data_IF_269018018849
#
_entry.id   IF_269018018849
#
_cell.length_a   1.000
_cell.length_b   1.000
_cell.length_c   1.000
_cell.angle_alpha   90.00
_cell.angle_beta   90.00
_cell.angle_gamma   90.00
#
_symmetry.space_group_name_H-M   'P 1'
#
loop_
_entity.id
_entity.type
_entity.pdbx_description
1 polymer ?
#
# COMPACT_ATOMS: atom_id res chain seq x y z
N UNK A 1 -9.36 -2.91 22.12
CA UNK A 1 -9.68 -2.94 19.99
C UNK A 1 -9.53 -4.30 20.06
N UNK A 2 -10.55 -4.57 19.39
CA UNK A 2 -10.78 -6.50 18.78
C UNK A 2 -9.80 -6.79 18.18
N UNK A 3 -9.03 -8.00 18.46
CA UNK A 3 -8.11 -8.63 17.27
C UNK A 3 -8.55 -9.03 15.90
N UNK A 4 -10.02 -8.41 15.69
CA UNK A 4 -10.59 -8.76 14.39
C UNK A 4 -10.19 -7.27 13.65
N UNK A 5 -10.19 -6.13 14.25
CA UNK A 5 -10.10 -5.18 13.57
C UNK A 5 -8.46 -5.33 12.64
N UNK A 6 -7.66 -5.24 13.97
CA UNK A 6 -6.02 -5.40 13.30
C UNK A 6 -6.09 -6.49 11.82
N UNK A 7 -6.79 -7.64 11.99
CA UNK A 7 -6.72 -8.82 11.07
C UNK A 7 -7.47 -8.23 9.45
N UNK A 8 -8.47 -7.25 9.71
CA UNK A 8 -9.30 -7.02 8.45
C UNK A 8 -8.97 -5.82 7.66
N UNK A 9 -8.24 -5.20 8.25
CA UNK A 9 -7.63 -3.62 7.99
C UNK A 9 -6.14 -4.10 7.27
N UNK A 10 -6.30 -3.35 5.77
CA UNK A 10 -4.86 -3.63 4.99
C UNK A 10 -4.45 -2.19 4.60
N UNK A 11 -3.31 -1.91 4.37
CA UNK A 11 -2.55 -0.89 3.70
C UNK A 11 -2.65 -0.85 2.10
N UNK A 12 -3.01 -0.25 1.33
CA UNK A 12 -3.16 -0.04 -0.02
C UNK A 12 -1.92 0.18 -0.83
N UNK A 13 -1.23 -0.31 -1.63
CA UNK A 13 0.16 0.23 -2.24
C UNK A 13 0.29 0.23 -3.76
N UNK A 14 0.74 1.65 -4.25
CA UNK A 14 0.80 2.04 -5.41
C UNK A 14 1.83 2.94 -5.46
N UNK A 15 2.20 3.13 -7.24
CA UNK A 15 3.26 3.86 -7.39
C UNK A 15 2.72 5.77 -7.31
N UNK A 16 1.61 6.13 -6.53
CA UNK A 16 1.52 7.35 -6.65
C UNK A 16 1.19 7.74 -5.30
N UNK A 17 1.24 6.52 -3.89
CA UNK A 17 1.10 6.66 -2.66
C UNK A 17 0.99 5.40 -2.13
N UNK A 18 0.05 5.64 -1.04
CA UNK A 18 -0.86 4.48 -0.18
C UNK A 18 -1.87 5.10 0.65
N UNK A 19 -3.12 4.16 1.19
CA UNK A 19 -4.25 4.46 1.39
C UNK A 19 -4.23 3.24 2.50
N UNK A 20 -5.95 3.05 3.07
CA UNK A 20 -6.22 2.07 3.76
C UNK A 20 -6.82 1.23 2.77
N UNK A 21 -7.83 -0.13 3.23
CA UNK A 21 -8.77 -0.82 2.63
C UNK A 21 -9.41 -2.02 4.27
N UNK A 22 -10.34 -2.15 4.01
CA UNK A 22 -10.81 -3.65 4.82
C UNK A 22 -11.34 -4.55 4.07
N UNK A 23 -11.47 -5.77 4.09
CA UNK A 23 -12.03 -7.02 3.98
C UNK A 23 -13.63 -7.13 4.56
N UNK A 24 -14.74 -7.28 3.49
CA UNK A 24 -15.73 -7.62 3.55
C UNK A 24 -16.48 -9.03 2.92
N UNK A 25 -15.67 -10.25 3.99
CA UNK A 25 -16.01 -11.45 4.10
C UNK A 25 -16.89 -12.37 3.57
N UNK A 26 -18.26 -11.37 3.45
CA UNK A 26 -19.42 -11.60 3.09
C UNK A 26 -19.69 -12.15 1.21
N UNK A 27 -19.10 -11.07 0.80
CA UNK A 27 -18.41 -10.32 -0.72
C UNK A 27 -17.64 -10.88 -0.96
N UNK A 28 -16.74 -11.41 -0.37
CA UNK A 28 -15.29 -11.59 -0.87
C UNK A 28 -14.73 -10.57 -1.63
N UNK A 29 -14.38 -9.19 -1.12
CA UNK A 29 -13.85 -8.15 -1.90
C UNK A 29 -13.08 -7.14 -0.82
N UNK A 30 -12.28 -6.49 -1.10
CA UNK A 30 -11.82 -5.31 -0.01
C UNK A 30 -12.53 -3.86 -0.70
N UNK A 31 -12.69 -3.52 0.04
CA UNK A 31 -13.17 -1.63 0.23
C UNK A 31 -12.33 -0.76 0.45
N UNK A 32 -12.25 0.61 -0.50
CA UNK A 32 -10.87 1.71 -0.30
C UNK A 32 -12.01 2.77 -0.61
N UNK A 33 -11.27 4.20 -0.79
CA UNK A 33 -11.85 5.28 -1.87
C UNK A 33 -11.51 5.21 -3.29
N UNK A 34 -12.17 5.33 -3.97
CA UNK A 34 -11.61 5.51 -5.55
C UNK A 34 -10.36 6.33 -5.29
N UNK A 35 -10.00 7.73 -5.05
CA UNK A 35 -9.14 8.58 -5.36
C UNK A 35 -7.93 7.94 -4.66
N UNK A 36 -8.23 7.03 -3.94
CA UNK A 36 -7.09 5.76 -3.48
C UNK A 36 -6.18 4.95 -4.24
N UNK A 37 -7.29 4.98 -5.04
CA UNK A 37 -6.68 3.87 -6.35
C UNK A 37 -6.59 4.64 -7.62
N UNK A 38 -6.77 6.04 -8.35
CA UNK A 38 -7.41 6.27 -8.89
C UNK A 38 -6.40 5.82 -9.76
N UNK A 39 -6.23 6.09 -11.13
CA UNK A 39 -5.71 5.78 -12.17
C UNK A 39 -5.13 4.27 -12.56
N UNK A 40 -4.74 3.69 -11.14
CA UNK A 40 -4.33 1.97 -11.38
C UNK A 40 -5.60 1.22 -11.65
N UNK A 41 -5.11 -0.38 -12.44
CA UNK A 41 -5.91 -1.27 -12.24
C UNK A 41 -5.26 -2.27 -11.37
N UNK A 42 -4.36 -2.62 -10.87
CA UNK A 42 -4.06 -2.75 -9.86
C UNK A 42 -3.07 -2.41 -8.77
N UNK A 43 -3.06 -2.80 -7.39
CA UNK A 43 -2.28 -2.15 -6.21
C UNK A 43 -1.77 -3.84 -5.59
N UNK A 44 -1.00 -3.34 -4.39
CA UNK A 44 -0.56 -4.24 -3.86
C UNK A 44 -1.61 -4.01 -2.30
N UNK A 45 -1.82 -4.96 -1.64
CA UNK A 45 -2.64 -4.83 -0.37
C UNK A 45 -1.43 -6.09 0.45
N UNK A 46 -1.24 -4.96 1.59
CA UNK A 46 -0.28 -4.58 2.73
C UNK A 46 -0.87 -5.32 4.01
N UNK A 47 -0.59 -6.52 5.21
CA UNK A 47 -1.18 -7.05 5.78
C UNK A 47 -0.56 -6.31 7.67
N UNK A 48 -0.95 -6.44 8.15
CA UNK A 48 -0.02 -6.12 9.25
C UNK A 48 1.03 -7.27 10.09
N UNK A 49 1.38 -7.99 8.99
CA UNK A 49 2.52 -8.78 8.76
C UNK A 49 3.70 -8.57 8.17
N UNK A 50 2.94 -7.37 6.79
CA UNK A 50 4.14 -7.11 5.99
C UNK A 50 3.80 -8.46 4.54
N UNK A 51 2.80 -8.97 4.70
CA UNK A 51 2.22 -9.74 3.69
C UNK A 51 1.75 -9.31 2.68
N UNK A 52 1.76 -9.44 1.50
CA UNK A 52 1.45 -8.33 0.50
C UNK A 52 0.67 -9.51 -1.00
N UNK A 53 -0.53 -9.04 -0.56
CA UNK A 53 -1.54 -9.69 -2.31
C UNK A 53 -1.78 -9.00 -3.35
N UNK A 54 -1.70 -9.42 -4.87
CA UNK A 54 -1.78 -8.52 -5.37
C UNK A 54 -3.13 -8.59 -5.66
N UNK A 55 -3.58 -7.25 -5.52
CA UNK A 55 -5.22 -6.90 -5.73
C UNK A 55 -5.63 -6.30 -7.47
N UNK A 56 -6.58 -6.77 -7.68
CA UNK A 56 -7.60 -5.89 -9.17
C UNK A 56 -8.07 -4.86 -8.79
N UNK A 57 -8.48 -3.93 -9.22
CA UNK A 57 -9.32 -2.86 -8.92
C UNK A 57 -10.59 -3.56 -9.71
N UNK A 58 -12.25 -4.14 -9.21
CA UNK A 58 -12.73 -4.54 -9.76
C UNK A 58 -14.23 -3.54 -10.20
N UNK A 59 -14.17 -2.25 -8.97
CA UNK A 59 -15.26 -1.33 -9.44
C UNK A 59 -15.24 0.11 -8.80
N UNK A 60 -15.19 0.80 -9.72
CA UNK A 60 -14.59 1.86 -9.02
C UNK A 60 -16.45 3.30 -9.10
N UNK A 61 -16.86 4.01 -8.20
CA UNK A 61 -17.98 5.07 -7.87
C UNK A 61 -17.11 6.14 -7.66
N UNK A 62 -16.93 7.00 -8.72
CA UNK A 62 -16.10 8.67 -8.20
C UNK A 62 -16.78 9.48 -7.41
N UNK A 63 -18.19 9.04 -7.49
CA UNK A 63 -19.11 10.23 -7.15
C UNK A 63 -19.37 10.01 -5.47
N UNK A 64 -19.15 8.73 -5.05
CA UNK A 64 -19.12 7.90 -3.69
C UNK A 64 -18.22 8.18 -3.24
N UNK A 65 -16.65 8.13 -3.70
CA UNK A 65 -15.32 8.26 -3.97
C UNK A 65 -15.25 6.53 -3.05
N UNK A 66 -15.73 5.57 -3.93
CA UNK A 66 -15.79 4.32 -3.46
C UNK A 66 -14.99 3.57 -4.48
N UNK A 67 -14.03 2.53 -4.04
CA UNK A 67 -13.79 1.32 -4.88
C UNK A 67 -13.58 0.18 -4.55
N UNK A 68 -13.81 -1.02 -4.93
CA UNK A 68 -14.25 -2.67 -4.74
C UNK A 68 -13.10 -3.05 -5.47
N UNK A 69 -12.13 -3.82 -4.13
CA UNK A 69 -10.59 -4.55 -4.86
C UNK A 69 -10.87 -6.14 -4.53
N UNK A 70 -10.73 -7.05 -5.54
CA UNK A 70 -10.16 -8.79 -5.59
C UNK A 70 -8.75 -8.76 -5.56
N UNK A 71 -8.28 -9.82 -4.43
CA UNK A 71 -7.21 -10.30 -4.05
C UNK A 71 -6.79 -11.29 -4.31
N UNK A 72 -5.44 -11.56 -4.75
CA UNK A 72 -4.98 -12.91 -4.70
C UNK A 72 -4.74 -13.80 -3.30
N UNK A 73 -5.61 -14.72 -2.82
CA UNK A 73 -5.10 -15.10 -1.57
C UNK A 73 -6.37 -15.63 -1.03
N UNK A 74 -5.73 -16.52 -0.22
CA UNK A 74 -7.26 -16.93 1.24
C UNK A 74 -7.12 -15.84 2.22
N UNK A 75 -8.53 -15.32 2.18
CA UNK A 75 -8.39 -14.15 3.34
C UNK A 75 -10.03 -15.67 4.15
N UNK A 76 -10.56 -16.51 3.97
CA UNK A 76 -11.75 -17.35 4.32
C UNK A 76 -11.66 -17.29 5.91
N UNK A 77 -10.40 -17.45 6.27
CA UNK A 77 -9.96 -17.76 8.04
C UNK A 77 -9.76 -16.20 8.57
N UNK A 78 -10.24 -15.38 7.94
CA UNK A 78 -10.12 -13.57 8.57
C UNK A 78 -11.46 -13.90 9.20
N UNK A 79 -11.58 -13.07 10.48
CA UNK A 79 -12.57 -12.81 11.27
C UNK A 79 -13.82 -11.57 10.02
N UNK A 80 -14.70 -11.77 10.81
CA UNK A 80 -15.86 -11.63 9.70
C UNK A 80 -16.13 -9.89 10.94
N UNK A 81 -16.32 -8.69 9.97
CA UNK A 81 -16.78 -7.12 9.92
C UNK A 81 -18.58 -7.13 9.38
N UNK A 82 -19.07 -6.56 10.36
CA UNK A 82 -20.38 -6.43 10.10
C UNK A 82 -20.49 -4.87 9.80
N UNK A 83 -21.60 -4.23 8.91
CA UNK A 83 -21.69 -3.05 8.06
C UNK A 83 -23.46 -2.99 9.33
N UNK A 84 -22.80 -1.88 9.71
CA UNK A 84 -23.88 -1.08 10.36
C UNK A 84 -25.40 -1.29 9.94
N UNK A 85 -26.36 -1.18 10.50
CA UNK A 85 -27.69 -1.29 9.72
C UNK A 85 -28.23 0.26 10.26
N UNK A 86 -27.79 0.95 11.24
CA UNK A 86 -28.74 2.43 12.22
C UNK A 86 -27.31 3.52 11.48
N UNK A 87 -28.17 4.83 11.15
CA UNK A 87 -27.21 5.98 11.51
C UNK A 87 -26.42 6.13 12.46
N UNK A 88 -25.98 6.95 12.43
CA UNK A 88 -24.84 7.54 13.37
C UNK A 88 -25.31 8.21 14.61
N UNK A 89 -25.20 8.45 15.10
CA UNK A 89 -25.62 10.05 16.24
C UNK A 89 -24.66 10.78 16.47
N UNK A 90 -24.85 12.06 16.77
CA UNK A 90 -23.80 13.17 17.74
C UNK A 90 -23.67 12.55 19.31
N UNK A 91 -22.26 12.50 19.21
CA UNK A 91 -21.64 12.25 20.10
C UNK A 91 -21.42 10.76 20.27
N UNK A 92 -22.06 10.07 19.54
CA UNK A 92 -21.45 8.87 19.23
C UNK A 92 -19.96 8.42 19.24
N UNK A 93 -19.72 7.30 20.35
CA UNK A 93 -18.16 7.14 20.06
C UNK A 93 -17.88 6.01 18.93
N UNK A 94 -16.55 6.28 18.14
CA UNK A 94 -16.11 5.76 17.37
C UNK A 94 -14.72 5.87 16.87
N UNK A 95 -14.17 4.54 16.42
CA UNK A 95 -13.14 4.32 16.09
C UNK A 95 -12.28 4.54 14.84
N UNK A 96 -11.25 5.11 14.04
CA UNK A 96 -10.76 5.21 12.79
C UNK A 96 -9.58 4.32 12.97
N UNK A 97 -9.17 3.36 11.82
CA UNK A 97 -8.53 1.89 11.92
C UNK A 97 -7.64 2.43 10.32
N UNK A 98 -6.67 2.60 10.15
CA UNK A 98 -5.92 2.99 8.83
C UNK A 98 -3.88 2.86 8.99
N UNK A 99 -3.66 3.37 8.15
CA UNK A 99 -2.48 3.53 7.95
C UNK A 99 -2.08 4.96 7.65
N UNK A 100 -1.98 5.92 8.89
CA UNK A 100 -1.73 7.11 8.29
C UNK A 100 -0.39 7.37 7.77
N UNK A 101 0.19 8.03 6.98
CA UNK A 101 1.32 8.80 6.28
C UNK A 101 1.71 7.70 6.01
N UNK A 102 0.83 6.46 5.48
CA UNK A 102 1.52 4.53 5.46
C UNK A 102 2.37 4.11 6.21
N UNK A 103 2.36 4.84 7.34
CA UNK A 103 3.33 4.22 8.71
C UNK A 103 2.32 2.61 9.41
N UNK A 104 2.86 1.98 10.40
CA UNK A 104 2.41 0.88 10.68
C UNK A 104 0.84 0.85 11.37
N UNK A 105 0.10 0.32 11.12
CA UNK A 105 -1.18 0.23 11.24
C UNK A 105 -1.39 0.77 13.03
N UNK A 106 -2.57 2.00 12.70
CA UNK A 106 -3.22 2.93 13.82
C UNK A 106 -4.32 2.39 13.94
N UNK A 107 -4.88 3.12 14.82
CA UNK A 107 -6.68 3.36 15.59
C UNK A 107 -6.51 4.47 16.69
N UNK A 108 -7.26 5.67 16.15
CA UNK A 108 -7.76 6.47 16.72
C UNK A 108 -9.22 6.35 17.26
N UNK A 109 -9.57 6.94 18.83
CA UNK A 109 -11.13 7.25 19.16
C UNK A 109 -11.45 8.40 19.01
N UNK A 110 -12.75 9.04 18.90
CA UNK A 110 -13.29 9.78 18.91
C UNK A 110 -14.96 9.69 18.76
N UNK A 111 -15.88 10.95 18.39
CA UNK A 111 -16.90 10.85 18.79
C UNK A 111 -17.31 11.58 17.04
N UNK A 112 -18.80 11.12 16.91
CA UNK A 112 -19.08 11.79 15.72
C UNK A 112 -19.54 13.40 16.06
N UNK A 113 -19.11 14.38 15.67
CA UNK A 113 -19.26 15.75 16.10
C UNK A 113 -20.43 16.63 14.95
N UNK A 114 -20.98 15.62 13.38
CA UNK A 114 -21.81 15.62 12.69
C UNK A 114 -21.90 14.57 12.16
N UNK A 115 -23.20 14.30 12.32
CA UNK A 115 -23.93 12.82 11.31
C UNK A 115 -23.55 12.85 10.21
N UNK A 116 -24.30 14.29 9.67
CA UNK A 116 -24.60 14.77 8.31
C UNK A 116 -23.72 15.42 7.78
N UNK A 117 -23.01 16.03 7.44
CA UNK A 117 -22.09 17.30 6.97
C UNK A 117 -21.91 17.64 5.83
N UNK A 118 -22.61 18.47 5.30
CA UNK A 118 -22.92 18.53 3.76
C UNK A 118 -21.57 19.19 3.16
N UNK A 119 -20.40 18.72 2.41
CA UNK A 119 -19.20 19.15 1.92
C UNK A 119 -19.16 18.97 0.14
N UNK A 120 -19.14 19.92 -0.40
CA UNK A 120 -19.18 19.43 -1.86
C UNK A 120 -20.23 18.50 -2.71
N UNK A 121 -21.12 18.64 -2.03
CA UNK A 121 -22.66 18.26 -2.76
C UNK A 121 -23.05 16.86 -1.87
N UNK A 122 -21.91 16.76 -1.20
CA UNK A 122 -22.20 15.27 -0.69
C UNK A 122 -22.33 15.16 0.98
N UNK A 123 -22.86 14.29 1.73
CA UNK A 123 -23.55 14.30 3.18
C UNK A 123 -21.95 13.30 3.37
N UNK A 124 -21.37 13.69 4.59
CA UNK A 124 -20.44 12.88 5.54
C UNK A 124 -20.64 13.08 6.88
N UNK A 125 -19.95 11.83 7.65
CA UNK A 125 -19.75 11.53 8.95
C UNK A 125 -18.99 11.94 9.59
N UNK A 126 -18.75 13.49 9.97
CA UNK A 126 -17.45 14.22 10.52
C UNK A 126 -17.45 13.77 11.97
N UNK A 127 -15.59 13.58 12.50
CA UNK A 127 -15.69 13.29 13.57
C UNK A 127 -14.30 14.02 14.33
N UNK A 128 -14.02 14.01 15.23
CA UNK A 128 -12.90 14.74 16.02
C UNK A 128 -11.57 13.25 16.48
N UNK A 129 -11.96 12.01 16.08
CA UNK A 129 -11.14 11.17 15.86
C UNK A 129 -9.96 11.72 14.83
N UNK A 130 -8.84 11.54 15.24
CA UNK A 130 -7.48 11.63 14.33
C UNK A 130 -7.57 10.81 13.06
N UNK A 131 -7.83 11.73 11.81
CA UNK A 131 -7.78 11.26 10.82
C UNK A 131 -6.60 11.94 9.81
N UNK A 132 -5.90 11.00 9.56
CA UNK A 132 -4.46 11.96 8.54
C UNK A 132 -4.42 11.22 7.00
N UNK A 133 -3.70 11.52 6.16
CA UNK A 133 -3.39 10.88 4.66
C UNK A 133 -3.19 9.20 4.91
N UNK A 134 -3.36 8.72 4.53
CA UNK A 134 -2.76 7.09 4.36
C UNK A 134 -4.26 6.46 5.39
N UNK A 135 -5.35 7.23 6.06
CA UNK A 135 -6.27 6.64 6.94
C UNK A 135 -7.40 6.73 5.31
N UNK A 136 -7.67 6.92 4.50
CA UNK A 136 -8.28 7.29 3.65
C UNK A 136 -8.42 5.82 2.97
N UNK A 137 -9.52 5.40 3.01
CA UNK A 137 -10.49 4.24 2.39
C UNK A 137 -10.96 2.77 3.70
N UNK A 138 -10.07 3.29 4.95
CA UNK A 138 -10.03 2.42 6.21
C UNK A 138 -11.16 2.76 6.83
N UNK A 139 -12.20 1.75 7.57
CA UNK A 139 -12.85 1.73 7.71
C UNK A 139 -13.18 2.90 9.39
N UNK A 140 -13.82 3.47 9.81
CA UNK A 140 -14.61 3.83 11.07
C UNK A 140 -16.17 2.87 11.68
N UNK A 141 -15.55 2.28 13.00
CA UNK A 141 -16.50 1.58 14.07
C UNK A 141 -16.78 1.71 14.94
N UNK A 142 -18.62 1.93 14.89
CA UNK A 142 -18.94 2.06 16.11
C UNK A 142 -18.52 1.40 17.54
N UNK A 143 -18.72 0.98 18.82
CA UNK A 143 -19.01 0.53 19.87
C UNK A 143 -19.20 -0.81 20.02
N UNK A 144 -19.80 -1.29 18.80
CA UNK A 144 -20.58 -3.05 18.43
C UNK A 144 -19.39 -3.40 17.58
N UNK A 145 -18.14 -2.79 17.45
CA UNK A 145 -17.46 -3.50 15.87
C UNK A 145 -18.21 -3.35 14.65
N UNK A 146 -19.28 -2.58 14.61
CA UNK A 146 -19.68 -2.41 13.29
C UNK A 146 -19.17 -1.27 12.50
N UNK A 147 -18.90 -1.69 10.97
CA UNK A 147 -18.61 -0.12 10.23
C UNK A 147 -19.64 0.71 10.04
N UNK A 148 -19.48 1.70 10.53
CA UNK A 148 -20.14 2.87 10.01
C UNK A 148 -20.01 3.79 9.02
N UNK A 149 -18.54 4.03 8.77
CA UNK A 149 -18.06 4.79 7.89
C UNK A 149 -16.66 4.81 6.77
N UNK A 150 -16.63 4.75 5.95
CA UNK A 150 -15.43 4.84 5.06
C UNK A 150 -15.01 5.66 5.14
N UNK A 151 -13.28 6.24 5.43
CA UNK A 151 -12.63 6.73 6.14
C UNK A 151 -12.22 7.89 4.97
N UNK A 152 -12.44 9.06 5.30
CA UNK A 152 -11.77 10.09 3.57
C UNK A 152 -10.94 11.50 3.91
N UNK A 153 -9.67 11.26 3.84
CA UNK A 153 -9.04 12.66 3.99
C UNK A 153 -9.28 13.91 3.27
N UNK A 154 -10.16 14.51 3.61
CA UNK A 154 -10.77 15.78 3.24
C UNK A 154 -10.41 16.93 3.12
N UNK A 155 -10.10 17.26 4.59
CA UNK A 155 -8.92 18.38 4.67
C UNK A 155 -7.83 18.27 5.37
N UNK A 156 -6.47 19.41 5.46
CA UNK A 156 -5.70 18.83 5.40
C UNK A 156 -5.15 19.64 6.57
N UNK A 157 -5.74 20.84 6.87
CA UNK A 157 -5.36 22.29 7.54
C UNK A 157 -6.55 22.16 8.48
N UNK A 158 -6.95 21.16 8.74
CA UNK A 158 -8.31 21.64 10.26
C UNK A 158 -8.02 20.24 10.88
N UNK A 159 -7.43 21.01 12.11
CA UNK A 159 -7.01 20.18 13.17
C UNK A 159 -8.19 19.38 13.60
N UNK A 160 -8.63 18.15 14.04
CA UNK A 160 -9.63 17.27 14.68
C UNK A 160 -10.51 17.56 14.01
N UNK A 161 -10.65 17.40 12.19
CA UNK A 161 -12.18 17.00 12.17
C UNK A 161 -11.58 15.95 10.72
N UNK A 162 -11.97 15.24 11.19
CA UNK A 162 -11.85 14.29 10.46
C UNK A 162 -13.52 13.56 9.87
N UNK A 163 -13.37 13.04 8.46
CA UNK A 163 -14.43 12.91 7.74
C UNK A 163 -14.84 11.48 7.50
N UNK A 164 -16.19 10.54 7.14
CA UNK A 164 -16.35 9.92 6.73
C UNK A 164 -17.53 9.74 6.02
N UNK A 165 -17.25 8.71 4.69
CA UNK A 165 -18.20 8.63 3.71
C UNK A 165 -19.14 7.43 4.28
N UNK A 166 -20.77 7.66 5.13
CA UNK A 166 -21.70 6.89 5.50
C UNK A 166 -21.69 5.65 4.82
N UNK A 167 -21.71 4.44 5.65
CA UNK A 167 -21.72 3.02 5.10
C UNK A 167 -23.02 2.54 4.43
N UNK A 168 -24.13 3.68 4.56
CA UNK A 168 -25.07 3.40 3.84
C UNK A 168 -24.95 3.41 2.29
N UNK A 169 -24.11 4.29 1.55
CA UNK A 169 -23.75 4.53 -0.18
C UNK A 169 -23.10 3.29 0.27
N UNK A 170 -22.08 2.43 0.88
CA UNK A 170 -21.65 1.28 0.27
C UNK A 170 -22.55 0.11 0.00
N UNK A 171 -23.47 0.25 1.55
CA UNK A 171 -24.68 -0.90 1.37
C UNK A 171 -25.52 -0.68 -0.17
N UNK A 172 -26.17 -0.16 -0.50
CA UNK A 172 -26.85 0.22 -1.59
C UNK A 172 -25.91 -0.45 -3.13
N UNK A 173 -24.36 0.42 -2.63
CA UNK A 173 -23.66 -0.03 -4.08
C UNK A 173 -23.21 -1.75 -4.28
N UNK A 174 -23.61 -2.34 -2.82
CA UNK A 174 -23.40 -4.03 -2.71
C UNK A 174 -25.17 -4.80 -2.60
N UNK A 175 -25.98 -4.35 -3.07
CA UNK A 175 -27.74 -4.58 -3.32
C UNK A 175 -27.07 -5.33 -5.00
N UNK A 176 -26.31 -4.41 -5.64
CA UNK A 176 -26.35 -4.90 -6.85
C UNK A 176 -24.96 -5.69 -7.24
N UNK A 177 -24.08 -5.76 -6.48
CA UNK A 177 -22.83 -6.74 -6.78
C UNK A 177 -22.65 -8.23 -7.31
N UNK A 178 -23.86 -8.53 -7.45
CA UNK A 178 -23.89 -9.63 -7.51
C UNK A 178 -23.90 -10.02 -9.69
N UNK A 179 -24.28 -9.08 -9.98
CA UNK A 179 -23.94 -8.81 -11.27
C UNK A 179 -23.21 -8.36 -11.98
N UNK A 180 -21.80 -7.33 -10.99
CA UNK A 180 -20.86 -7.30 -11.01
C UNK A 180 -19.42 -8.45 -12.11
N UNK A 181 -18.98 -8.27 -13.12
CA UNK A 181 -17.86 -9.12 -13.72
C UNK A 181 -16.58 -8.82 -13.19
N UNK A 182 -16.43 -9.02 -12.35
CA UNK A 182 -15.08 -8.91 -11.57
C UNK A 182 -13.75 -9.37 -11.76
N UNK A 183 -13.56 -9.72 -13.37
CA UNK A 183 -12.70 -10.36 -13.82
C UNK A 183 -12.16 -9.20 -14.52
N UNK A 184 -13.39 -7.99 -14.94
CA UNK A 184 -13.43 -6.45 -15.33
C UNK A 184 -12.88 -5.10 -14.64
N UNK A 185 -12.62 -3.87 -14.91
CA UNK A 185 -12.55 -2.76 -14.14
C UNK A 185 -14.06 -2.89 -14.61
N UNK A 186 -14.76 -2.53 -13.69
CA UNK A 186 -15.95 -1.51 -13.89
C UNK A 186 -15.76 0.06 -13.54
N UNK A 187 -16.74 0.24 -13.93
CA UNK A 187 -17.68 1.51 -13.44
C UNK A 187 -18.57 2.08 -13.25
N UNK A 188 -19.10 2.27 -11.61
CA UNK A 188 -20.75 2.44 -11.55
C UNK A 188 -21.61 3.91 -11.88
N UNK A 189 -22.04 3.29 -12.85
CA UNK A 189 -22.57 4.90 -13.07
C UNK A 189 -23.72 5.77 -11.86
N UNK A 190 -23.39 6.70 -12.12
CA UNK A 190 -23.86 7.70 -10.61
C UNK A 190 -25.46 7.88 -11.13
N UNK A 191 -25.98 7.36 -12.38
CA UNK A 191 -27.36 8.16 -13.03
C UNK A 191 -28.59 6.62 -12.40
N UNK A 192 -27.93 5.85 -13.23
CA UNK A 192 -28.65 4.86 -13.27
C UNK A 192 -28.38 3.63 -12.75
N UNK A 193 -26.90 3.86 -11.77
CA UNK A 193 -26.24 2.24 -11.44
C UNK A 193 -25.79 1.12 -12.28
N UNK A 194 -25.65 1.27 -13.53
CA UNK A 194 -25.42 0.42 -14.45
C UNK A 194 -23.73 0.36 -14.41
N UNK A 195 -23.67 -0.66 -14.28
CA UNK A 195 -21.92 -1.21 -14.55
C UNK A 195 -21.17 -1.07 -15.95
N UNK A 196 -20.38 -0.44 -15.99
CA UNK A 196 -19.54 0.19 -17.45
C UNK A 196 -18.60 -0.26 -17.25
N UNK A 197 -18.10 -1.32 -18.11
CA UNK A 197 -16.41 -2.03 -18.47
C UNK A 197 -16.09 -1.55 -19.67
N UNK A 198 -16.61 -0.88 -20.48
CA UNK A 198 -16.20 -0.89 -21.69
C UNK A 198 -15.74 0.82 -21.86
N UNK A 199 -14.83 0.83 -22.51
CA UNK A 199 -14.13 2.22 -22.40
C UNK A 199 -15.39 3.35 -23.50
N UNK A 200 -15.93 4.29 -22.73
CA UNK A 200 -16.55 5.16 -23.36
C UNK A 200 -16.64 6.83 -23.00
N UNK A 201 -17.20 7.81 -23.87
CA UNK A 201 -17.53 9.12 -23.21
C UNK A 201 -18.88 8.89 -22.31
N UNK A 202 -19.71 8.67 -22.54
CA UNK A 202 -21.18 8.65 -22.02
C UNK A 202 -22.10 6.95 -21.50
N UNK A 203 -22.50 6.74 -20.54
CA UNK A 203 -23.36 5.84 -19.95
C UNK A 203 -23.62 4.99 -21.29
N UNK A 204 -23.51 4.04 -21.77
CA UNK A 204 -24.57 3.22 -22.31
C UNK A 204 -26.10 3.13 -22.35
N UNK A 205 -26.41 2.92 -20.66
CA UNK A 205 -27.92 2.48 -20.29
C UNK A 205 -28.33 3.89 -19.87
N UNK A 206 -28.00 4.64 -19.70
CA UNK A 206 -28.70 6.17 -19.61
C UNK A 206 -28.13 8.03 -20.66
N UNK A 207 -26.96 7.33 -20.74
CA UNK A 207 -26.31 8.43 -21.89
C UNK A 207 -25.91 10.02 -20.85
N UNK A 208 -25.62 9.41 -19.37
CA UNK A 208 -24.73 10.29 -18.65
C UNK A 208 -23.82 10.12 -19.08
N UNK A 209 -22.88 11.64 -18.73
CA UNK A 209 -21.25 11.77 -19.32
C UNK A 209 -20.63 10.97 -18.37
N UNK A 210 -19.78 10.39 -18.82
CA UNK A 210 -18.63 9.44 -17.53
C UNK A 210 -17.94 10.78 -17.26
N UNK A 211 -17.21 10.72 -16.07
CA UNK A 211 -15.45 11.46 -15.38
C UNK A 211 -14.80 11.26 -16.63
N UNK A 212 -14.08 12.53 -16.74
CA UNK A 212 -12.79 12.45 -18.18
C UNK A 212 -12.05 11.38 -17.69
N UNK A 213 -10.92 10.76 -18.16
CA UNK A 213 -9.79 9.28 -18.11
C UNK A 213 -10.28 8.68 -16.98
N UNK A 214 -11.91 8.13 -16.98
CA UNK A 214 -11.30 7.56 -15.79
C UNK A 214 -11.27 5.76 -16.00
N UNK A 215 -11.18 5.59 -17.66
CA UNK A 215 -10.40 4.49 -17.79
C UNK A 215 -9.36 4.20 -18.22
N UNK A 216 -8.50 5.62 -17.92
CA UNK A 216 -7.11 5.80 -18.46
C UNK A 216 -6.50 5.03 -17.39
N UNK A 217 -5.54 4.36 -17.64
CA UNK A 217 -4.23 4.43 -16.69
C UNK A 217 -2.96 5.17 -16.30
N UNK A 218 -2.75 5.25 -15.10
CA UNK A 218 -1.80 6.34 -14.71
C UNK A 218 -0.40 5.30 -15.51
N UNK A 219 0.41 6.33 -16.24
CA UNK A 219 1.52 5.68 -16.75
C UNK A 219 2.60 5.43 -15.52
N UNK A 220 3.61 4.73 -15.43
CA UNK A 220 5.27 4.81 -15.05
C UNK A 220 5.92 5.92 -15.21
N UNK A 221 6.74 6.46 -14.40
CA UNK A 221 7.55 7.48 -15.33
C UNK A 221 8.76 6.24 -15.72
N UNK A 222 9.50 7.14 -16.31
CA UNK A 222 10.45 6.53 -16.98
C UNK A 222 11.61 5.80 -16.02
N UNK A 223 12.01 6.21 -15.40
CA UNK A 223 12.84 5.71 -13.84
C UNK A 223 11.82 4.60 -13.21
N UNK A 224 10.62 4.79 -12.89
CA UNK A 224 10.41 3.47 -12.66
C UNK A 224 9.98 2.60 -13.19
N UNK A 225 9.61 2.42 -14.44
CA UNK A 225 9.61 1.64 -15.58
C UNK A 225 10.75 1.03 -15.37
N UNK A 226 12.43 2.07 -15.49
CA UNK A 226 13.70 1.11 -15.43
C UNK A 226 13.92 0.20 -14.19
N UNK A 227 13.30 1.14 -12.71
CA UNK A 227 13.79 0.41 -11.79
C UNK A 227 12.48 -1.36 -11.70
N UNK A 228 11.45 -0.92 -12.27
CA UNK A 228 10.80 -2.07 -12.14
C UNK A 228 10.97 -3.48 -12.82
N UNK A 229 11.74 -2.97 -14.01
CA UNK A 229 12.15 -4.41 -15.21
C UNK A 229 13.43 -4.48 -14.63
N UNK A 230 13.80 -3.76 -13.76
CA UNK A 230 15.02 -4.83 -12.86
C UNK A 230 14.28 -5.83 -11.69
N UNK A 231 13.35 -5.41 -10.89
CA UNK A 231 12.74 -6.03 -10.51
C UNK A 231 12.30 -7.40 -10.60
N UNK A 232 11.34 -6.86 -11.95
CA UNK A 232 11.07 -8.36 -12.78
C UNK A 232 12.08 -9.50 -13.18
N UNK A 233 13.20 -8.86 -13.37
CA UNK A 233 14.34 -9.60 -13.85
C UNK A 233 15.09 -10.70 -12.32
N UNK A 234 14.16 -10.03 -10.87
CA UNK A 234 14.63 -10.50 -10.11
C UNK A 234 13.42 -11.62 -9.81
N UNK A 235 12.36 -12.10 -10.12
CA UNK A 235 11.42 -13.24 -10.38
C UNK A 235 9.99 -12.26 -9.45
N UNK A 236 9.97 -11.19 -8.90
CA UNK A 236 9.66 -10.65 -8.19
C UNK A 236 8.42 -9.71 -9.22
N UNK A 237 7.26 -9.49 -8.81
CA UNK A 237 6.07 -8.82 -8.84
C UNK A 237 6.01 -6.81 -8.81
N UNK A 238 6.50 -6.72 -10.03
CA UNK A 238 6.88 -4.75 -9.37
C UNK A 238 5.62 -4.08 -8.82
N UNK A 239 4.52 -4.66 -8.79
CA UNK A 239 3.22 -3.82 -8.19
C UNK A 239 3.56 -4.77 -6.95
N UNK A 240 3.66 -6.23 -6.12
CA UNK A 240 4.12 -6.22 -4.65
C UNK A 240 5.16 -5.67 -4.22
N UNK A 241 5.84 -4.88 -4.80
CA UNK A 241 7.38 -4.35 -4.66
C UNK A 241 6.62 -2.54 -4.27
N UNK A 242 5.60 -2.16 -4.56
CA UNK A 242 5.43 -0.90 -4.61
C UNK A 242 5.59 -0.19 -3.27
N UNK A 243 5.70 1.07 -2.48
CA UNK A 243 5.55 1.42 -1.12
C UNK A 243 5.42 2.65 -1.23
N UNK A 244 4.86 3.47 -2.33
CA UNK A 244 4.84 4.89 -2.95
C UNK A 244 5.12 5.15 -3.95
N UNK A 245 5.90 6.46 -4.34
CA UNK A 245 6.38 7.27 -5.44
C UNK A 245 7.69 7.17 -5.30
N UNK A 246 8.56 6.55 -6.47
CA UNK A 246 9.48 5.96 -6.54
C UNK A 246 10.00 5.20 -5.73
N UNK A 247 9.56 4.24 -5.10
CA UNK A 247 10.21 3.92 -4.17
C UNK A 247 9.38 2.06 -4.00
N UNK A 248 10.15 1.13 -3.61
CA UNK A 248 9.65 -0.31 -3.79
C UNK A 248 10.77 -0.90 -2.48
N UNK A 249 10.15 -1.88 -1.85
CA UNK A 249 10.65 -3.11 -0.86
C UNK A 249 10.42 -4.35 -1.19
N UNK A 250 10.84 -5.05 -1.14
CA UNK A 250 10.62 -6.75 -1.38
C UNK A 250 11.74 -7.63 -0.84
N UNK A 251 11.77 -9.05 -0.92
CA UNK A 251 12.58 -9.63 -0.42
C UNK A 251 12.92 -10.62 -1.75
N UNK A 252 14.81 -10.75 -1.35
CA UNK A 252 15.02 -11.82 -2.33
C UNK A 252 16.33 -12.87 -1.23
N UNK A 253 15.39 -14.06 -1.20
CA UNK A 253 15.50 -14.98 0.28
C UNK A 253 15.77 -13.80 0.97
N UNK A 254 16.55 -14.59 2.04
CA UNK A 254 15.93 -13.63 3.71
C UNK A 254 16.51 -12.33 3.66
N UNK A 255 17.32 -11.77 2.75
CA UNK A 255 17.12 -9.90 2.27
C UNK A 255 16.02 -8.89 2.43
N UNK A 256 15.72 -8.07 2.45
CA UNK A 256 14.99 -7.22 1.94
C UNK A 256 15.83 -6.00 1.46
N UNK A 257 15.45 -5.73 0.09
CA UNK A 257 15.43 -5.19 -0.40
C UNK A 257 14.88 -3.54 -0.43
N UNK A 258 15.62 -2.62 -0.52
CA UNK A 258 14.70 -1.38 -0.66
C UNK A 258 15.24 0.28 -1.74
N UNK A 259 14.46 -0.06 -3.09
CA UNK A 259 15.26 0.89 -4.16
C UNK A 259 14.07 2.15 -3.40
N UNK A 260 14.47 3.24 -3.57
CA UNK A 260 14.42 4.86 -3.25
C UNK A 260 14.71 5.79 -3.95
N UNK A 261 14.17 7.25 -3.96
CA UNK A 261 15.16 7.85 -4.42
C UNK A 261 14.97 9.39 -3.49
N UNK A 262 16.18 9.56 -3.01
CA UNK A 262 16.83 10.45 -2.04
C UNK A 262 17.33 11.69 -2.77
N UNK A 263 17.03 12.87 -2.23
CA UNK A 263 16.95 14.69 -2.39
C UNK A 263 16.95 14.84 -4.29
N UNK A 264 15.93 13.90 -4.99
CA UNK A 264 15.57 13.89 -6.27
C UNK A 264 16.76 13.52 -7.07
N UNK A 265 18.02 13.28 -6.84
CA UNK A 265 19.24 13.05 -8.09
C UNK A 265 19.51 11.55 -7.68
N UNK A 266 19.61 11.22 -6.70
CA UNK A 266 19.88 9.77 -6.61
C UNK A 266 19.37 8.74 -6.42
N UNK A 267 18.88 7.55 -7.00
CA UNK A 267 18.58 6.43 -6.99
C UNK A 267 19.19 5.62 -5.65
N UNK A 268 18.46 4.83 -4.84
CA UNK A 268 19.10 3.86 -4.04
C UNK A 268 18.58 3.20 -3.88
N UNK A 269 19.44 1.59 -3.67
CA UNK A 269 19.31 0.27 -3.81
C UNK A 269 20.18 -0.09 -2.38
N UNK A 270 19.20 -0.47 -1.67
CA UNK A 270 19.90 -0.71 -0.49
C UNK A 270 19.36 -2.06 0.24
N UNK A 271 19.95 -2.96 1.02
CA UNK A 271 19.78 -3.96 2.27
C UNK A 271 20.25 -3.51 3.32
N UNK A 272 19.38 -3.89 4.49
CA UNK A 272 19.99 -4.17 5.62
C UNK A 272 19.74 -5.95 6.36
N UNK A 273 21.45 -5.98 6.42
CA UNK A 273 21.86 -7.55 6.21
C UNK A 273 21.63 -8.01 7.45
N UNK A 274 22.72 -7.61 8.09
CA UNK A 274 22.79 -8.29 9.84
C UNK A 274 23.02 -7.21 10.75
N UNK A 275 22.35 -7.33 11.93
CA UNK A 275 23.16 -6.82 13.23
C UNK A 275 24.62 -7.68 13.35
N UNK A 276 25.32 -6.30 13.55
CA UNK A 276 26.87 -6.65 14.21
C UNK A 276 27.14 -7.62 15.60
N UNK A 277 27.85 -9.21 15.98
CA UNK A 277 27.99 -9.21 16.92
C UNK A 277 27.85 -9.11 18.26
N UNK A 278 27.76 -9.41 19.31
CA UNK A 278 27.54 -8.78 20.51
C UNK A 278 29.26 -9.04 21.38
N UNK A 279 30.51 -9.82 20.48
CA UNK A 279 31.24 -9.90 21.24
C UNK A 279 32.27 -10.26 19.76
N UNK A 280 33.83 -9.78 19.90
CA UNK A 280 34.85 -10.04 18.58
C UNK A 280 34.51 -9.03 17.54
N UNK A 281 33.93 -8.14 17.41
CA UNK A 281 33.83 -7.08 16.70
C UNK A 281 34.83 -6.74 15.49
N UNK A 282 36.18 -7.15 15.89
CA UNK A 282 37.52 -6.92 15.11
C UNK A 282 37.62 -7.26 13.73
N UNK A 283 37.11 -8.84 13.62
CA UNK A 283 37.03 -9.63 12.68
C UNK A 283 36.11 -9.10 11.50
N UNK A 284 34.89 -8.75 11.93
CA UNK A 284 33.45 -8.20 10.71
C UNK A 284 34.09 -6.85 10.37
N UNK A 285 34.50 -6.11 11.20
CA UNK A 285 34.96 -4.56 11.07
C UNK A 285 35.93 -4.21 10.02
N UNK A 286 37.03 -5.23 10.39
CA UNK A 286 37.96 -5.25 9.46
C UNK A 286 37.58 -5.80 7.94
N UNK A 287 36.69 -6.41 8.11
CA UNK A 287 36.03 -6.95 6.31
C UNK A 287 35.62 -5.97 6.05
N UNK A 288 34.35 -5.19 6.50
CA UNK A 288 33.85 -4.37 6.03
C UNK A 288 34.26 -3.26 5.58
N UNK A 289 35.62 -2.92 6.15
CA UNK A 289 36.31 -2.00 5.46
C UNK A 289 37.57 -2.30 4.27
N UNK A 290 37.32 -3.97 4.32
CA UNK A 290 38.54 -4.63 2.83
C UNK A 290 37.73 -4.96 1.86
N UNK A 291 36.54 -5.36 2.26
CA UNK A 291 35.49 -5.97 1.02
C UNK A 291 35.73 -5.00 -0.33
N UNK A 292 36.32 -5.81 -1.36
CA UNK A 292 36.48 -5.25 -2.52
C UNK A 292 36.16 -6.48 -3.41
N UNK A 293 35.67 -7.42 -2.97
CA UNK A 293 34.43 -8.43 -3.72
C UNK A 293 33.21 -8.24 -4.09
N UNK A 294 32.69 -7.18 -3.12
CA UNK A 294 31.19 -6.48 -3.54
C UNK A 294 31.39 -5.59 -4.37
N UNK A 295 32.51 -4.93 -5.23
CA UNK A 295 32.07 -4.20 -5.94
C UNK A 295 31.03 -4.51 -7.06
N UNK A 296 30.40 -3.46 -7.55
CA UNK A 296 30.11 -2.05 -7.41
C UNK A 296 29.65 -1.30 -5.97
N UNK A 297 29.13 -2.62 -5.15
CA UNK A 297 28.53 -1.99 -3.62
C UNK A 297 29.56 -1.53 -2.60
N UNK A 298 28.63 -0.98 -2.10
CA UNK A 298 29.47 -0.69 0.09
C UNK A 298 28.83 -1.07 0.59
N UNK A 299 29.61 -1.61 1.46
CA UNK A 299 29.02 -1.89 3.15
C UNK A 299 28.99 -0.63 3.51
N UNK A 300 27.86 -0.56 4.66
CA UNK A 300 27.93 1.03 5.64
C UNK A 300 27.55 0.05 6.94
N UNK A 301 28.04 1.16 7.92
CA UNK A 301 26.79 1.07 9.28
C UNK A 301 26.33 2.36 9.63
N UNK A 302 24.61 1.58 9.86
CA UNK A 302 24.51 2.64 10.53
C UNK A 302 23.57 1.99 12.11
N UNK A 303 24.24 2.67 13.26
CA UNK A 303 23.90 1.71 14.76
C UNK A 303 24.91 0.55 14.91
N UNK A 304 24.32 -0.51 14.82
CA UNK A 304 24.84 -1.83 15.30
C UNK A 304 24.62 -2.67 13.28
N UNK A 305 23.42 -1.92 12.68
CA UNK A 305 23.04 -2.80 11.77
C UNK A 305 23.75 -1.93 10.44
N UNK A 306 24.33 -3.24 9.73
CA UNK A 306 25.18 -3.71 8.78
C UNK A 306 24.33 -3.53 7.27
N UNK A 307 24.50 -2.92 6.64
CA UNK A 307 23.87 -2.47 4.86
C UNK A 307 25.03 -2.51 3.66
N UNK A 308 24.40 -3.11 2.64
CA UNK A 308 25.13 -3.50 1.64
C UNK A 308 24.00 -2.18 0.60
N UNK A 309 24.56 -1.63 0.49
CA UNK A 309 24.06 -0.23 -0.85
C UNK A 309 24.91 0.15 -2.16
N UNK A 310 23.91 0.76 -3.10
CA UNK A 310 24.06 0.98 -4.35
C UNK A 310 23.91 2.36 -4.82
N UNK A 311 24.41 3.19 -4.95
CA UNK A 311 24.20 4.76 -5.31
C UNK A 311 24.41 4.96 -6.55
N UNK A 312 23.16 5.49 -7.38
CA UNK A 312 23.31 5.27 -8.69
C UNK A 312 22.72 6.63 -8.69
N UNK A 313 23.57 7.81 -9.41
CA UNK A 313 22.77 9.18 -10.13
C UNK A 313 21.70 9.06 -11.05
N UNK A 314 20.72 9.73 -11.37
CA UNK A 314 19.76 9.52 -11.93
C UNK A 314 19.70 9.66 -13.25
N UNK A 315 20.88 10.42 -13.25
CA UNK A 315 21.29 10.40 -14.51
C UNK A 315 21.94 9.72 -15.89
N UNK A 316 22.64 8.94 -14.70
CA UNK A 316 23.29 7.86 -15.27
C UNK A 316 22.17 6.26 -15.89
N UNK A 317 21.03 6.56 -15.34
CA UNK A 317 19.79 5.86 -15.94
C UNK A 317 19.81 5.73 -17.20
N UNK A 318 19.96 6.93 -17.93
CA UNK A 318 19.38 7.20 -19.24
C UNK A 318 20.78 7.77 -19.76
N UNK A 319 21.67 7.01 -19.98
CA UNK A 319 23.05 7.13 -20.43
C UNK A 319 23.61 5.69 -21.01
N UNK A 320 24.65 5.75 -21.62
CA UNK A 320 24.94 4.50 -22.34
C UNK A 320 25.49 3.21 -20.79
N UNK A 321 25.14 3.29 -19.62
CA UNK A 321 25.64 2.87 -18.45
C UNK A 321 24.34 1.98 -18.22
N UNK A 322 23.23 2.19 -18.62
CA UNK A 322 21.64 2.16 -18.26
C UNK A 322 21.44 0.43 -18.00
N UNK A 323 22.47 -0.44 -19.28
CA UNK A 323 21.98 -2.03 -18.77
C UNK A 323 22.68 -2.34 -18.14
N UNK A 324 24.04 -1.82 -17.96
CA UNK A 324 24.84 -1.97 -16.71
C UNK A 324 24.27 -1.83 -15.14
N UNK A 325 24.15 -0.65 -15.45
CA UNK A 325 23.29 -0.12 -13.72
C UNK A 325 22.16 -1.18 -13.51
N UNK A 326 21.06 -1.37 -14.79
CA UNK A 326 20.40 -2.16 -14.42
C UNK A 326 20.48 -3.55 -13.76
N UNK A 327 21.23 -4.09 -14.27
CA UNK A 327 21.87 -5.74 -13.81
C UNK A 327 22.47 -5.54 -12.65
N UNK A 328 23.57 -4.30 -12.45
CA UNK A 328 24.17 -3.99 -11.03
C UNK A 328 22.86 -3.69 -9.84
N UNK A 329 22.01 -3.28 -10.56
CA UNK A 329 20.56 -3.13 -9.12
C UNK A 329 20.35 -4.82 -8.73
N UNK A 330 20.33 -5.88 -10.20
CA UNK A 330 19.39 -6.67 -10.45
C UNK A 330 20.44 -7.94 -9.53
N UNK A 331 21.79 -7.80 -9.65
CA UNK A 331 22.64 -8.25 -8.82
C UNK A 331 22.88 -8.40 -7.52
N UNK A 332 22.48 -7.12 -6.86
CA UNK A 332 23.03 -6.52 -6.00
C UNK A 332 21.71 -6.99 -4.66
N UNK A 333 20.43 -7.39 -5.42
CA UNK A 333 19.94 -8.24 -4.62
C UNK A 333 20.11 -9.31 -4.37
N UNK A 334 20.57 -10.29 -5.44
CA UNK A 334 21.11 -11.62 -5.02
C UNK A 334 22.44 -11.61 -4.18
N UNK A 335 23.24 -10.56 -4.22
CA UNK A 335 24.29 -10.38 -3.10
C UNK A 335 23.96 -9.88 -2.05
N UNK A 336 22.97 -8.89 -1.57
CA UNK A 336 22.64 -8.96 -0.30
C UNK A 336 22.15 -10.28 0.25
N UNK A 337 21.30 -11.18 -0.41
CA UNK A 337 20.96 -12.34 -0.13
C UNK A 337 22.57 -13.70 0.31
N UNK A 338 23.64 -13.67 -0.62
CA UNK A 338 24.50 -14.13 -0.29
C UNK A 338 25.15 -13.56 0.52
N UNK A 339 25.17 -12.47 1.28
CA UNK A 339 25.76 -11.82 2.52
C UNK A 339 25.24 -11.70 3.47
N UNK A 340 23.89 -11.96 3.46
CA UNK A 340 23.81 -11.36 4.93
C UNK A 340 24.16 -13.16 5.64
N UNK A 341 23.32 -14.64 4.59
CA UNK A 341 23.91 -15.66 5.14
C UNK A 341 25.80 -15.79 5.62
N UNK A 342 26.71 -15.73 4.50
CA UNK A 342 28.20 -15.22 4.69
C UNK A 342 28.65 -14.19 6.43
N UNK A 343 27.77 -13.26 6.61
CA UNK A 343 28.11 -12.60 7.86
C UNK A 343 27.79 -13.60 9.09
N UNK A 344 26.27 -14.05 8.87
CA UNK A 344 26.15 -14.80 10.20
C UNK A 344 27.15 -16.33 10.20
N UNK A 345 27.25 -16.56 9.27
CA UNK A 345 27.93 -17.84 9.29
C UNK A 345 29.30 -17.81 9.48
N UNK A 346 30.37 -16.48 9.12
CA UNK A 346 31.40 -16.11 9.03
C UNK A 346 31.57 -15.35 10.39
N UNK A 347 30.92 -14.53 10.85
CA UNK A 347 30.94 -13.78 11.77
C UNK A 347 30.21 -13.94 13.02
N UNK A 348 29.56 -14.26 13.11
CA UNK A 348 28.29 -14.98 14.00
C UNK A 348 27.06 -13.71 14.01
N UNK A 349 27.26 -12.89 12.99
CA UNK A 349 26.41 -12.07 12.85
C UNK A 349 24.55 -12.41 13.04
N UNK A 350 24.00 -11.51 13.72
CA UNK A 350 22.66 -11.95 13.90
C UNK A 350 21.38 -11.25 12.52
N UNK A 351 20.76 -12.09 12.09
CA UNK A 351 20.09 -11.41 10.91
C UNK A 351 19.71 -10.75 11.53
N UNK A 352 19.12 -9.17 10.31
CA UNK A 352 18.10 -8.50 10.31
C UNK A 352 16.81 -9.03 10.85
N UNK A 353 16.61 -7.63 11.74
CA UNK A 353 15.02 -7.78 11.69
C UNK A 353 13.92 -7.68 10.72
N UNK A 354 14.73 -6.92 9.52
CA UNK A 354 13.51 -7.10 8.52
C UNK A 354 13.48 -7.81 7.24
N UNK A 355 14.70 -9.13 8.23
CA UNK A 355 14.89 -10.66 7.06
C UNK A 355 13.58 -11.46 7.09
N UNK A 356 13.44 -12.19 5.89
CA UNK A 356 12.34 -13.52 5.72
C UNK A 356 12.69 -14.34 6.42
N UNK A 357 11.79 -14.40 7.34
CA UNK A 357 12.47 -15.30 8.67
C UNK A 357 12.23 -16.67 8.00
N UNK A 358 11.28 -17.01 7.16
CA UNK A 358 10.94 -18.61 6.45
C UNK A 358 12.20 -18.71 5.39
N UNK A 359 12.95 -17.87 5.30
CA UNK A 359 14.17 -17.79 3.94
C UNK A 359 15.26 -18.30 4.89
N UNK A 360 15.40 -18.09 6.17
CA UNK A 360 16.66 -18.22 7.18
C UNK A 360 17.00 -19.55 7.28
#
# INVERSE_FOLDING_TARGET
>A
MDQNIFQTVYKVNHAGGSGSCFYLKKHDLFVTNYHVVEGFRQVALEDNQKNRYLANIVLVNPILDIALLSAEGDFTALPEISLACTEVTLGQKINVAGYPFGMPFTATEGTVSSPKQLMDDSYYIQTDAAVNPGNSGGPMFNQNGEVVAITTSKLTNADNMGFGIPIASLCTLLEQISELDRNNFNIQCNSCEEFISEEDEYCPSCGEKLPENIFQQRGLTELAAFCEKAIENMGINPVLARVGYESWTFHKGSSEIRMFVYQRSYLFCTSPLNNLPKKNLEPVLTYLLSAEDIKPYQLGLDGNQIYLSYRIHISDIFSDFAEEIQKNITDMAFKADEMDNYLADTFGCEFSEYAKKDAI
#
